data_IF_224390922319
#
_entry.id   IF_224390922319
#
_cell.length_a   1.000
_cell.length_b   1.000
_cell.length_c   1.000
_cell.angle_alpha   90.00
_cell.angle_beta   90.00
_cell.angle_gamma   90.00
#
_symmetry.space_group_name_H-M   'P 1'
#
loop_
_entity.id
_entity.type
_entity.pdbx_description
1 polymer ?
#
# COMPACT_ATOMS: atom_id res chain seq x y z
N UNK A 1 -56.17 1.67 10.02
CA UNK A 1 -55.04 1.24 8.59
C UNK A 1 -54.41 2.59 8.16
N UNK A 2 -54.91 3.39 8.06
CA UNK A 2 -53.93 4.86 7.47
C UNK A 2 -53.00 5.33 9.14
N UNK A 3 -53.07 5.38 9.98
CA UNK A 3 -52.25 5.45 11.53
C UNK A 3 -50.83 4.19 11.25
N UNK A 4 -51.71 2.68 10.78
CA UNK A 4 -50.69 1.85 11.01
C UNK A 4 -49.48 2.30 9.86
N UNK A 5 -50.22 2.36 8.69
CA UNK A 5 -48.85 2.44 7.28
C UNK A 5 -48.26 3.82 7.54
N UNK A 6 -48.47 5.22 8.26
CA UNK A 6 -47.43 5.74 8.62
C UNK A 6 -46.36 5.41 10.01
N UNK A 7 -46.73 4.86 11.02
CA UNK A 7 -46.04 4.13 12.00
C UNK A 7 -45.11 3.06 10.87
N UNK A 8 -45.18 2.41 10.01
CA UNK A 8 -44.72 1.40 8.89
C UNK A 8 -43.26 2.23 8.71
N UNK A 9 -43.72 3.75 7.58
CA UNK A 9 -43.07 4.50 7.04
C UNK A 9 -42.00 5.48 7.90
N UNK A 10 -42.70 5.63 9.06
CA UNK A 10 -42.05 6.07 10.66
C UNK A 10 -40.66 4.76 10.91
N UNK A 11 -41.23 3.80 10.58
CA UNK A 11 -40.23 2.66 11.36
C UNK A 11 -39.02 1.95 10.29
N UNK A 12 -39.25 2.12 8.76
CA UNK A 12 -38.47 1.90 7.51
C UNK A 12 -37.42 3.14 7.49
N UNK A 13 -37.76 4.40 8.24
CA UNK A 13 -36.76 5.38 7.75
C UNK A 13 -35.38 5.38 8.25
N UNK A 14 -35.26 4.68 9.74
CA UNK A 14 -33.52 4.33 10.25
C UNK A 14 -33.26 3.53 9.77
N UNK A 15 -34.01 2.35 8.78
CA UNK A 15 -32.91 1.29 8.11
C UNK A 15 -32.43 1.96 6.62
N UNK A 16 -32.52 2.99 6.13
CA UNK A 16 -31.83 3.63 5.15
C UNK A 16 -30.87 4.34 5.72
N UNK A 17 -30.32 4.72 7.05
CA UNK A 17 -29.43 5.57 7.43
C UNK A 17 -28.22 4.84 7.29
N UNK A 18 -27.74 3.44 7.19
CA UNK A 18 -26.33 3.20 7.28
C UNK A 18 -26.03 2.96 5.56
N UNK A 19 -25.95 3.41 4.61
CA UNK A 19 -26.00 3.06 3.04
C UNK A 19 -24.39 3.90 2.60
N UNK A 20 -23.70 4.05 3.47
CA UNK A 20 -22.24 4.44 3.73
C UNK A 20 -21.28 3.14 3.64
N UNK A 21 -20.89 2.73 2.21
CA UNK A 21 -19.75 2.16 2.25
C UNK A 21 -18.75 2.54 2.79
N UNK A 22 -17.83 2.37 4.04
CA UNK A 22 -16.04 3.00 4.48
C UNK A 22 -15.37 1.91 3.44
N UNK A 23 -14.47 2.99 2.51
CA UNK A 23 -13.61 2.12 1.88
C UNK A 23 -12.66 2.21 2.56
N UNK A 24 -12.04 0.75 2.14
CA UNK A 24 -10.92 0.54 3.21
C UNK A 24 -9.47 0.82 3.09
N UNK A 25 -8.81 1.82 3.60
CA UNK A 25 -7.63 2.08 2.67
C UNK A 25 -5.94 1.61 3.47
N UNK A 26 -5.44 0.59 3.14
CA UNK A 26 -4.83 -0.24 3.71
C UNK A 26 -3.68 -0.72 3.10
N UNK A 27 -2.83 -0.79 3.19
CA UNK A 27 -1.11 -1.29 2.77
C UNK A 27 -0.36 -1.82 3.64
N UNK A 28 0.02 -3.51 3.59
CA UNK A 28 0.65 -4.38 4.32
C UNK A 28 2.06 -4.64 4.18
N UNK A 29 3.02 -3.99 4.77
CA UNK A 29 4.39 -4.20 4.80
C UNK A 29 4.82 -5.15 5.31
N UNK A 30 5.81 -6.38 5.19
CA UNK A 30 6.24 -7.27 5.71
C UNK A 30 7.73 -7.08 5.65
N UNK A 31 8.44 -7.36 6.98
CA UNK A 31 10.52 -6.63 6.30
C UNK A 31 10.99 -7.98 7.29
N UNK A 32 11.72 -9.09 6.54
CA UNK A 32 11.77 -10.16 7.08
C UNK A 32 13.72 -10.16 7.00
N UNK A 33 14.41 -10.22 7.86
CA UNK A 33 16.10 -10.68 7.64
C UNK A 33 15.78 -12.24 7.48
N UNK A 34 16.35 -12.44 6.24
CA UNK A 34 17.15 -14.04 5.51
C UNK A 34 18.65 -14.19 6.10
N UNK A 35 18.51 -15.02 6.97
CA UNK A 35 19.98 -15.45 7.09
C UNK A 35 20.62 -15.63 6.05
N UNK A 36 20.34 -16.53 5.03
CA UNK A 36 20.85 -17.16 4.31
C UNK A 36 21.54 -16.05 3.42
N UNK A 37 20.18 -15.49 2.93
CA UNK A 37 21.41 -14.16 2.13
C UNK A 37 21.86 -12.66 2.92
N UNK A 38 21.77 -13.08 3.67
CA UNK A 38 22.26 -11.75 5.12
C UNK A 38 21.95 -10.60 4.46
N UNK A 39 20.29 -10.48 4.64
CA UNK A 39 19.78 -9.44 3.74
C UNK A 39 18.12 -9.21 4.71
N UNK A 40 17.86 -7.77 4.30
CA UNK A 40 16.64 -7.50 5.09
C UNK A 40 15.37 -7.27 3.41
N UNK A 41 14.66 -8.86 3.64
CA UNK A 41 13.34 -8.60 2.41
C UNK A 41 12.15 -7.97 2.60
N UNK A 42 11.87 -7.21 2.25
CA UNK A 42 10.29 -6.30 2.63
C UNK A 42 9.63 -7.09 0.99
N UNK A 43 8.60 -7.29 1.63
CA UNK A 43 7.37 -7.33 0.94
C UNK A 43 6.27 -6.15 1.29
N UNK A 44 5.72 -5.07 0.37
CA UNK A 44 4.78 -4.47 0.96
C UNK A 44 3.57 -4.99 -0.48
N UNK A 45 2.44 -4.98 -0.17
CA UNK A 45 1.28 -5.16 -0.45
C UNK A 45 0.09 -3.94 -0.49
N UNK A 46 -0.22 -3.59 -2.00
CA UNK A 46 -0.64 -2.60 -2.13
C UNK A 46 -1.73 -3.17 -3.00
N UNK A 47 -3.28 -2.29 -2.99
CA UNK A 47 -4.32 -2.43 -3.80
C UNK A 47 -3.93 -1.35 -5.49
N UNK A 48 -4.39 -2.46 -6.54
CA UNK A 48 -3.71 -1.77 -7.62
C UNK A 48 -4.64 -0.37 -7.67
N UNK A 49 -5.64 -0.42 -8.18
CA UNK A 49 -6.21 0.65 -8.12
C UNK A 49 -6.26 1.76 -7.62
N UNK A 50 -6.04 1.98 -6.08
CA UNK A 50 -5.30 2.49 -5.13
C UNK A 50 -3.91 3.47 -5.72
N UNK A 51 -2.88 2.17 -6.21
CA UNK A 51 -2.24 2.71 -6.52
C UNK A 51 -2.08 3.45 -8.07
N UNK A 52 -2.59 2.96 -9.14
CA UNK A 52 -3.02 3.04 -10.11
C UNK A 52 -3.25 5.05 -10.03
N UNK A 53 -4.25 4.94 -9.22
CA UNK A 53 -4.94 6.48 -8.67
C UNK A 53 -3.74 7.63 -8.11
N UNK A 54 -3.04 6.97 -7.46
CA UNK A 54 -1.69 7.70 -7.08
C UNK A 54 -1.01 8.15 -7.78
N UNK A 55 -0.21 7.26 -8.84
CA UNK A 55 0.51 7.57 -10.12
C UNK A 55 -0.04 8.26 -10.90
N UNK A 56 -0.99 7.94 -11.45
CA UNK A 56 -2.05 9.46 -12.03
C UNK A 56 -2.06 10.43 -11.42
N UNK A 57 -2.43 10.92 -10.42
CA UNK A 57 -2.59 12.68 -9.48
C UNK A 57 -1.15 13.31 -9.87
N UNK A 58 -0.10 11.79 -9.16
CA UNK A 58 0.85 12.37 -8.94
C UNK A 58 2.02 12.88 -10.33
N UNK A 59 1.94 11.99 -11.11
CA UNK A 59 3.08 11.97 -12.39
C UNK A 59 1.94 11.71 -13.84
N UNK A 60 0.65 11.78 -13.75
CA UNK A 60 -0.56 12.47 -14.85
C UNK A 60 0.05 11.16 -16.08
N UNK A 61 0.16 9.80 -15.12
CA UNK A 61 0.60 8.45 -16.16
C UNK A 61 -0.50 7.83 -15.90
N UNK A 62 -1.22 6.78 -17.08
CA UNK A 62 -2.31 5.89 -16.56
C UNK A 62 -1.06 4.91 -16.88
N UNK A 63 -0.90 3.68 -15.97
CA UNK A 63 0.03 2.39 -15.97
C UNK A 63 -1.29 1.40 -16.41
N UNK A 64 -2.58 0.96 -16.18
CA UNK A 64 -2.78 -0.02 -16.23
C UNK A 64 -2.47 -1.41 -15.58
N UNK A 65 -1.95 -1.19 -15.20
CA UNK A 65 -1.17 -2.06 -14.24
C UNK A 65 -2.26 -3.57 -14.05
N UNK A 66 -1.58 -4.85 -14.22
CA UNK A 66 -2.20 -5.86 -14.19
C UNK A 66 -3.20 -6.32 -15.42
N UNK A 67 -2.82 -5.72 -16.43
CA UNK A 67 -3.78 -5.47 -17.45
C UNK A 67 -2.93 -5.73 -19.06
N UNK A 68 -2.99 -6.33 -20.21
CA UNK A 68 -2.66 -6.52 -21.25
C UNK A 68 -1.59 -5.06 -21.85
N UNK A 69 -2.61 -4.30 -21.37
CA UNK A 69 -2.05 -2.45 -22.05
C UNK A 69 -1.30 -1.98 -20.96
N UNK A 70 -0.49 -2.77 -20.14
CA UNK A 70 -0.03 -2.39 -19.22
C UNK A 70 1.65 -1.76 -19.93
N UNK A 71 1.95 0.00 -19.71
CA UNK A 71 2.95 0.59 -19.80
C UNK A 71 4.05 -0.15 -19.55
N UNK A 72 5.16 -0.16 -20.47
CA UNK A 72 6.74 -0.10 -20.14
C UNK A 72 7.38 0.58 -18.88
N UNK A 73 6.53 1.70 -18.77
CA UNK A 73 7.27 2.40 -17.60
C UNK A 73 6.86 2.08 -16.18
N UNK A 74 5.58 0.97 -16.54
CA UNK A 74 5.22 0.82 -15.02
C UNK A 74 6.27 0.66 -13.80
N UNK A 75 7.49 -0.45 -13.64
CA UNK A 75 8.26 -0.85 -13.28
C UNK A 75 8.59 0.79 -12.34
N UNK A 76 9.54 1.25 -13.32
CA UNK A 76 9.67 2.59 -13.34
C UNK A 76 8.99 3.53 -12.28
N UNK A 77 7.69 3.68 -12.44
CA UNK A 77 7.02 4.46 -11.62
C UNK A 77 6.81 3.84 -10.04
N UNK A 78 6.30 2.45 -9.97
CA UNK A 78 6.28 1.99 -9.12
C UNK A 78 7.53 2.65 -8.31
N UNK A 79 8.33 1.53 -8.96
CA UNK A 79 9.68 2.19 -8.33
C UNK A 79 10.58 3.35 -7.38
N UNK A 80 9.67 4.44 -8.35
CA UNK A 80 10.11 6.06 -8.38
C UNK A 80 9.00 6.26 -6.88
N UNK A 81 8.16 6.02 -7.03
CA UNK A 81 6.91 6.04 -5.99
C UNK A 81 7.33 5.75 -4.55
N UNK A 82 7.54 3.71 -4.45
CA UNK A 82 7.79 3.66 -3.65
C UNK A 82 9.50 4.28 -2.50
N UNK A 83 10.28 4.77 -3.23
CA UNK A 83 11.33 5.35 -3.20
C UNK A 83 11.12 6.98 -2.53
N UNK A 84 9.84 7.75 -2.91
CA UNK A 84 9.90 8.74 -2.33
C UNK A 84 8.75 8.57 -1.11
N UNK A 85 7.89 6.99 -0.86
CA UNK A 85 6.63 6.97 0.28
C UNK A 85 7.51 6.16 1.28
N UNK A 86 8.38 5.27 0.90
CA UNK A 86 8.84 4.18 2.04
C UNK A 86 10.75 4.16 1.97
N UNK A 87 10.80 4.22 3.70
CA UNK A 87 12.51 5.04 3.79
C UNK A 87 12.53 3.82 4.47
N UNK A 88 13.72 3.77 4.61
CA UNK A 88 14.43 2.69 5.78
C UNK A 88 15.43 3.58 6.59
N UNK A 89 15.84 2.77 7.49
CA UNK A 89 16.81 3.53 8.36
C UNK A 89 17.40 1.81 9.34
N UNK A 90 18.89 2.29 9.37
CA UNK A 90 19.44 0.91 9.72
C UNK A 90 20.69 1.94 11.06
N UNK A 91 20.27 1.97 12.11
CA UNK A 91 20.92 2.64 13.28
C UNK A 91 20.90 4.08 12.95
N UNK A 92 19.76 4.25 12.44
CA UNK A 92 19.32 6.12 12.38
C UNK A 92 19.38 6.22 11.28
N UNK A 93 20.60 6.14 10.55
CA UNK A 93 21.07 6.20 9.13
C UNK A 93 20.25 5.64 8.26
N UNK A 94 19.79 6.66 6.83
CA UNK A 94 18.76 6.56 5.75
C UNK A 94 19.73 5.23 4.81
N UNK A 95 18.97 3.93 4.60
CA UNK A 95 19.72 3.24 3.85
C UNK A 95 18.68 2.93 2.15
N UNK A 96 19.43 2.80 1.46
CA UNK A 96 18.49 2.26 0.03
C UNK A 96 18.35 0.86 -0.20
N UNK A 97 16.94 1.07 -0.67
CA UNK A 97 16.93 -0.27 -0.94
C UNK A 97 16.83 -0.76 -2.67
N UNK A 98 16.86 -2.13 -2.85
CA UNK A 98 16.71 -2.23 -4.33
C UNK A 98 15.14 -3.04 -4.34
N UNK A 99 14.92 -2.40 -5.33
CA UNK A 99 13.35 -3.24 -6.09
C UNK A 99 13.36 -4.36 -7.14
N UNK A 100 13.14 -5.29 -6.68
CA UNK A 100 13.63 -6.63 -7.41
C UNK A 100 12.22 -6.62 -8.34
N UNK A 101 10.94 -6.24 -8.07
CA UNK A 101 9.85 -6.37 -8.73
C UNK A 101 8.51 -6.42 -8.14
N UNK A 102 7.68 -6.56 -8.96
CA UNK A 102 6.14 -6.52 -8.88
C UNK A 102 5.79 -7.96 -9.01
N UNK A 103 4.79 -8.86 -7.90
CA UNK A 103 3.54 -9.54 -8.78
C UNK A 103 2.14 -9.12 -8.54
N UNK A 104 1.26 -9.96 -9.29
CA UNK A 104 0.38 -9.49 -8.69
C UNK A 104 -0.82 -10.55 -8.24
N UNK A 105 -1.80 -10.45 -7.20
CA UNK A 105 -2.54 -11.45 -6.94
C UNK A 105 -3.83 -10.54 -6.72
N UNK A 106 -4.94 -11.40 -7.41
CA UNK A 106 -6.11 -10.89 -7.76
C UNK A 106 -6.05 -9.24 -7.95
N UNK A 107 -6.88 -8.48 -6.72
CA UNK A 107 -6.61 -6.83 -7.19
C UNK A 107 -5.16 -6.18 -6.22
N UNK A 108 -4.48 -6.82 -5.63
CA UNK A 108 -3.25 -6.65 -4.71
C UNK A 108 -1.75 -6.75 -5.68
N UNK A 109 -1.10 -5.49 -5.89
CA UNK A 109 0.32 -5.50 -6.52
C UNK A 109 1.14 -5.83 -5.30
N UNK A 110 2.23 -6.74 -5.37
CA UNK A 110 2.97 -7.42 -4.25
C UNK A 110 4.38 -6.77 -4.83
N UNK A 111 4.91 -5.65 -4.07
CA UNK A 111 6.25 -5.70 -4.13
C UNK A 111 7.38 -5.50 -3.37
N UNK A 112 8.46 -6.18 -4.08
CA UNK A 112 9.61 -6.59 -3.17
C UNK A 112 10.86 -6.01 -3.43
N UNK A 113 11.20 -5.36 -1.85
CA UNK A 113 12.52 -4.90 -2.01
C UNK A 113 13.37 -5.42 -1.27
N UNK A 114 14.93 -5.53 -1.19
CA UNK A 114 15.88 -5.96 -0.62
C UNK A 114 17.47 -4.72 -0.36
N UNK A 115 17.52 -5.36 1.08
CA UNK A 115 18.76 -4.23 1.61
C UNK A 115 20.02 -5.57 1.46
N UNK A 116 20.68 -5.82 0.92
CA UNK A 116 21.59 -6.60 0.86
C UNK A 116 22.62 -6.57 1.79
N UNK A 117 23.47 -7.65 2.50
CA UNK A 117 24.75 -7.06 3.39
C UNK A 117 24.41 -6.46 4.31
N UNK A 118 23.21 -7.16 5.15
CA UNK A 118 22.66 -6.55 6.43
C UNK A 118 23.71 -7.66 7.42
N UNK A 119 24.72 -6.71 8.56
CA UNK A 119 25.30 -7.28 9.90
C UNK A 119 23.89 -7.50 10.84
N UNK A 120 23.87 -8.47 11.21
CA UNK A 120 23.15 -8.60 12.40
C UNK A 120 23.73 -8.28 13.86
N UNK A 121 24.90 -8.26 13.89
CA UNK A 121 26.36 -8.00 14.87
C UNK A 121 26.17 -6.48 15.51
N UNK A 122 26.42 -6.21 14.09
CA UNK A 122 26.42 -4.32 14.11
C UNK A 122 25.22 -3.73 14.22
N UNK A 123 23.62 -3.85 13.44
CA UNK A 123 22.44 -3.68 14.28
C UNK A 123 22.00 -3.49 15.11
N UNK A 124 22.04 -2.34 15.66
CA UNK A 124 21.29 -1.83 16.91
C UNK A 124 19.45 -1.77 16.93
N UNK A 125 19.50 -0.99 15.39
CA UNK A 125 18.49 -0.68 15.44
C UNK A 125 17.70 -0.48 13.94
N UNK A 126 15.89 -0.99 13.39
CA UNK A 126 15.45 -0.31 12.59
C UNK A 126 14.88 0.48 12.49
N UNK A 127 14.31 1.55 11.87
CA UNK A 127 13.77 2.33 11.33
C UNK A 127 12.95 2.42 9.88
N UNK A 128 11.12 2.31 9.84
CA UNK A 128 10.67 2.24 8.87
C UNK A 128 9.83 3.89 8.68
N UNK A 129 10.03 4.45 7.66
CA UNK A 129 8.97 5.98 7.40
C UNK A 129 7.82 4.89 6.08
N UNK A 130 6.73 4.73 6.45
CA UNK A 130 6.08 4.28 5.54
C UNK A 130 4.77 5.05 5.25
N UNK A 131 4.72 5.93 4.21
CA UNK A 131 3.81 7.21 3.54
C UNK A 131 2.52 6.50 2.17
N UNK A 132 3.03 5.17 2.10
CA UNK A 132 2.55 4.58 0.69
C UNK A 132 1.14 5.33 1.17
N UNK A 133 0.47 5.97 0.18
CA UNK A 133 -1.17 6.93 -0.53
C UNK A 133 -1.89 7.28 0.61
N UNK A 134 -0.49 8.21 1.68
CA UNK A 134 -1.29 8.76 2.34
C UNK A 134 -1.42 10.18 2.13
N UNK A 135 -0.67 10.55 0.58
CA UNK A 135 -0.91 11.41 -0.12
C UNK A 135 -2.74 11.76 -0.56
N UNK A 136 -3.16 10.99 -1.09
CA UNK A 136 -4.39 10.32 -1.72
C UNK A 136 -5.39 10.25 -0.38
N UNK A 137 -5.25 9.44 0.44
CA UNK A 137 -6.51 9.15 1.42
C UNK A 137 -6.05 9.51 2.72
N UNK A 138 -6.57 10.50 3.63
CA UNK A 138 -6.19 10.72 4.89
C UNK A 138 -6.37 9.83 5.64
N UNK A 139 -7.41 8.33 5.51
CA UNK A 139 -7.94 7.14 6.33
C UNK A 139 -6.63 6.27 6.26
N UNK A 140 -5.73 6.03 4.69
CA UNK A 140 -4.77 5.15 4.74
C UNK A 140 -4.14 4.80 5.82
N UNK A 141 -4.04 3.38 5.89
CA UNK A 141 -3.38 3.29 7.55
C UNK A 141 -2.44 1.90 6.32
N UNK A 142 -1.12 2.39 7.02
CA UNK A 142 -0.10 1.51 6.74
C UNK A 142 0.89 0.40 8.04
N UNK A 143 0.36 -0.50 7.73
CA UNK A 143 0.84 -2.02 8.73
C UNK A 143 1.79 -2.22 8.45
N UNK A 144 2.87 -2.71 9.21
CA UNK A 144 4.25 -3.17 9.05
C UNK A 144 4.51 -3.66 10.47
N UNK A 145 4.59 -4.93 10.04
CA UNK A 145 5.22 -6.04 10.80
C UNK A 145 6.77 -6.51 10.13
#
# INVERSE_FOLDING_TARGET
MKYLKKSLQVLLLPLLAFTVAHKFYVSVTNINYSEKNQALQITSRVFIDDFEQVILERYNVETHLATDSETPLADEYVEKYLRTKFLMYINGEQIKYTFLGKQYDNDVMICYLEIPDVDLSTMKSIGVENELLTDLFDEQQNVVH
#
